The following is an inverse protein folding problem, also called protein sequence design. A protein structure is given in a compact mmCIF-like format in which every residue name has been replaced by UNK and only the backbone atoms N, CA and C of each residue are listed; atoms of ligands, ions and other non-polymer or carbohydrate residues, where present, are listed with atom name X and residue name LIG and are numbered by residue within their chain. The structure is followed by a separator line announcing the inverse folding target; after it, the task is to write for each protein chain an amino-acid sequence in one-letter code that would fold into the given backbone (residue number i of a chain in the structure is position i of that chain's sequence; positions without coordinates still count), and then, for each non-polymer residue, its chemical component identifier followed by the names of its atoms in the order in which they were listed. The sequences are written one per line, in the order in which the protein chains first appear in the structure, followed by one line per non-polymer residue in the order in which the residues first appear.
data_IF_312703493369
#
_entry.id   IF_312703493369
#
_cell.length_a   1.000
_cell.length_b   1.000
_cell.length_c   1.000
_cell.angle_alpha   90.00
_cell.angle_beta   90.00
_cell.angle_gamma   90.00
#
_symmetry.space_group_name_H-M   'P 1'
#
loop_
_entity.id
_entity.type
_entity.pdbx_description
1 polymer ?
#
# COMPACT_ATOMS: atom_id res chain seq x y z
N UNK A 1 -34.14 -18.55 6.58
CA UNK A 1 -33.70 -18.54 5.36
C UNK A 1 -32.64 -17.43 5.52
N UNK A 2 -31.36 -18.30 4.59
CA UNK A 2 -30.02 -17.13 4.88
C UNK A 2 -30.14 -16.15 4.53
N UNK A 3 -29.64 -15.21 5.20
CA UNK A 3 -29.56 -13.89 5.14
C UNK A 3 -28.72 -13.68 3.81
N UNK A 4 -29.22 -12.61 2.36
CA UNK A 4 -28.18 -12.75 1.18
C UNK A 4 -26.94 -12.37 1.60
N UNK A 5 -25.84 -12.89 1.34
CA UNK A 5 -24.34 -12.54 0.95
C UNK A 5 -24.71 -11.28 0.41
N UNK A 6 -24.30 -10.50 0.77
CA UNK A 6 -24.09 -9.06 -0.71
C UNK A 6 -22.82 -9.78 -0.89
N UNK A 7 -22.33 -10.21 -2.11
CA UNK A 7 -21.66 -10.28 -3.08
C UNK A 7 -20.69 -9.50 -3.57
N UNK A 8 -20.02 -8.62 -3.28
CA UNK A 8 -19.02 -7.36 -3.71
C UNK A 8 -18.45 -8.26 -5.15
N UNK A 9 -18.92 -7.26 -6.45
CA UNK A 9 -17.89 -8.09 -7.28
C UNK A 9 -17.24 -7.12 -7.64
N UNK A 10 -15.44 -7.62 -6.66
CA UNK A 10 -14.08 -6.87 -6.85
C UNK A 10 -13.92 -6.94 -8.38
N UNK A 11 -13.47 -6.01 -8.85
CA UNK A 11 -13.44 -5.89 -10.82
C UNK A 11 -12.04 -6.85 -10.81
N UNK A 12 -12.10 -7.88 -10.43
CA UNK A 12 -10.93 -9.15 -10.75
C UNK A 12 -9.43 -8.93 -9.50
N UNK A 13 -9.74 -7.44 -8.69
CA UNK A 13 -9.07 -7.23 -7.32
C UNK A 13 -9.08 -7.60 -6.25
N UNK A 14 -7.87 -8.62 -5.69
CA UNK A 14 -8.23 -9.05 -4.21
C UNK A 14 -7.53 -7.88 -3.42
N UNK A 15 -8.91 -6.95 -2.64
CA UNK A 15 -8.46 -5.71 -1.92
C UNK A 15 -8.28 -6.13 -0.29
N UNK A 16 -8.44 -7.72 0.08
CA UNK A 16 -7.99 -8.16 0.93
C UNK A 16 -5.98 -7.74 1.11
N UNK A 17 -5.92 -8.40 0.20
CA UNK A 17 -4.72 -8.37 -0.56
C UNK A 17 -3.72 -7.00 -0.16
N UNK A 18 -4.13 -6.56 -1.46
CA UNK A 18 -4.22 -5.10 -1.49
C UNK A 18 -3.52 -4.26 0.18
N UNK A 19 -4.48 -4.42 0.90
CA UNK A 19 -4.30 -3.97 2.35
C UNK A 19 -3.36 -4.27 2.89
N UNK A 20 -3.53 -5.48 2.92
CA UNK A 20 -2.47 -6.45 3.70
C UNK A 20 -1.13 -5.77 3.08
N UNK A 21 -0.73 -6.02 2.11
CA UNK A 21 0.35 -5.92 1.50
C UNK A 21 0.84 -4.50 1.89
N UNK A 22 -0.02 -3.67 1.22
CA UNK A 22 0.40 -2.11 1.45
C UNK A 22 0.48 -1.56 3.12
N UNK A 23 -0.14 -2.19 4.19
CA UNK A 23 0.42 -2.25 5.33
C UNK A 23 1.60 -2.79 5.83
N UNK A 24 1.66 -4.07 5.42
CA UNK A 24 3.05 -4.69 5.77
C UNK A 24 4.41 -4.02 5.08
N UNK A 25 4.18 -3.41 3.68
CA UNK A 25 5.18 -2.98 3.21
C UNK A 25 5.63 -1.37 3.98
N UNK A 26 4.39 -0.31 4.34
CA UNK A 26 4.78 0.55 4.74
C UNK A 26 5.54 -0.04 5.87
N UNK A 27 5.20 -0.74 6.21
CA UNK A 27 6.12 -0.42 8.14
C UNK A 27 7.51 -0.92 7.42
N UNK A 28 7.55 -2.29 6.72
CA UNK A 28 9.03 -2.75 6.51
C UNK A 28 9.49 -2.06 5.46
N UNK A 29 9.27 -1.48 4.63
CA UNK A 29 10.12 -0.56 4.33
C UNK A 29 10.00 0.72 3.71
N UNK A 30 8.88 1.38 4.33
CA UNK A 30 8.32 2.71 4.57
C UNK A 30 8.77 3.27 5.61
N UNK A 31 9.13 2.78 6.58
CA UNK A 31 9.41 3.16 7.81
C UNK A 31 10.80 3.45 8.02
N UNK A 32 11.58 2.43 7.21
CA UNK A 32 13.41 2.57 7.22
C UNK A 32 13.62 3.47 6.18
N UNK A 33 12.57 3.66 5.44
CA UNK A 33 12.67 4.96 4.28
C UNK A 33 12.61 6.28 5.04
N UNK A 34 11.65 6.41 5.57
CA UNK A 34 11.59 7.47 6.23
C UNK A 34 12.81 7.92 7.56
N UNK A 35 13.08 6.76 8.00
CA UNK A 35 14.05 6.88 8.86
C UNK A 35 15.14 7.11 8.19
N UNK A 36 15.84 6.71 7.50
CA UNK A 36 17.08 6.47 6.65
C UNK A 36 17.02 8.54 6.11
N UNK A 37 15.90 8.52 5.76
CA UNK A 37 16.31 10.00 4.70
C UNK A 37 16.10 10.96 5.52
N UNK A 38 15.72 10.81 6.89
CA UNK A 38 15.67 12.15 7.90
C UNK A 38 16.72 11.88 8.56
N UNK A 39 18.13 10.90 8.30
CA UNK A 39 19.60 11.35 8.47
C UNK A 39 20.06 12.43 7.61
N UNK A 40 19.65 12.51 6.77
CA UNK A 40 20.17 13.76 6.10
C UNK A 40 19.04 15.17 6.36
N UNK A 41 18.31 15.35 6.60
CA UNK A 41 18.00 16.84 7.13
C UNK A 41 17.84 17.10 8.62
N UNK A 42 18.39 18.13 9.41
CA UNK A 42 18.55 18.86 10.18
C UNK A 42 17.25 19.03 11.09
N UNK A 43 16.75 17.75 12.28
CA UNK A 43 15.53 17.76 12.44
C UNK A 43 15.08 18.30 14.03
N UNK A 44 15.83 19.67 14.17
CA UNK A 44 15.95 19.21 15.78
C UNK A 44 14.95 19.33 17.09
N UNK A 45 13.72 19.86 16.41
CA UNK A 45 12.63 19.73 17.29
C UNK A 45 11.82 18.96 16.48
N UNK A 46 10.97 18.54 17.47
CA UNK A 46 9.60 17.48 17.57
C UNK A 46 8.70 17.28 16.55
N UNK A 47 8.27 18.94 16.35
CA UNK A 47 7.32 19.04 15.13
C UNK A 47 8.02 19.08 13.62
N UNK A 48 9.52 19.44 13.85
CA UNK A 48 10.19 19.04 12.53
C UNK A 48 10.24 17.61 12.69
N UNK A 49 10.42 17.02 13.18
CA UNK A 49 10.40 15.75 12.96
C UNK A 49 9.21 14.91 12.88
N UNK A 50 8.19 15.44 13.21
CA UNK A 50 6.64 14.82 12.93
C UNK A 50 6.58 15.34 11.31
N UNK A 51 6.62 16.54 10.98
CA UNK A 51 6.09 17.03 9.76
C UNK A 51 6.63 16.34 8.44
N UNK A 52 8.25 16.06 8.72
CA UNK A 52 9.27 15.40 7.83
C UNK A 52 8.85 14.13 7.57
N UNK A 53 8.13 13.31 9.10
CA UNK A 53 7.66 12.17 8.87
C UNK A 53 6.31 12.03 8.29
N UNK A 54 5.31 13.05 8.24
CA UNK A 54 4.14 12.70 7.81
C UNK A 54 4.43 12.81 6.07
N UNK A 55 5.04 13.79 5.97
CA UNK A 55 5.13 14.30 3.83
C UNK A 55 5.97 12.91 3.48
N UNK A 56 6.88 12.61 3.98
CA UNK A 56 7.83 11.47 3.38
C UNK A 56 6.83 10.24 3.30
N UNK A 57 6.34 9.91 4.62
CA UNK A 57 5.48 8.94 4.48
C UNK A 57 4.60 8.86 3.63
N UNK A 58 3.13 10.28 3.43
CA UNK A 58 2.36 10.12 2.46
C UNK A 58 2.72 9.73 1.46
N UNK A 59 4.10 10.36 0.86
CA UNK A 59 4.55 10.15 -0.39
C UNK A 59 4.72 8.49 -0.75
N UNK A 60 5.22 7.76 0.33
CA UNK A 60 5.80 7.03 0.44
C UNK A 60 4.52 5.91 0.26
N UNK A 61 3.24 5.62 1.21
CA UNK A 61 1.76 5.30 1.39
C UNK A 61 1.50 5.29 -0.01
N UNK A 62 1.00 6.68 -0.53
CA UNK A 62 0.37 6.95 -2.08
C UNK A 62 1.36 5.66 -3.39
N UNK A 63 2.69 6.06 -3.55
CA UNK A 63 3.06 5.30 -4.31
C UNK A 63 2.99 4.03 -4.10
N UNK A 64 3.62 3.65 -2.93
CA UNK A 64 3.08 1.87 -2.35
C UNK A 64 1.37 1.43 -2.84
N UNK A 65 0.81 2.31 -2.55
CA UNK A 65 -0.59 1.54 -2.88
C UNK A 65 -1.63 1.43 -4.38
N UNK A 66 -0.47 2.75 -4.99
CA UNK A 66 -0.87 2.74 -6.60
C UNK A 66 -0.11 1.30 -6.81
N UNK A 67 1.25 1.16 -6.84
CA UNK A 67 1.95 -0.32 -7.07
C UNK A 67 1.40 -1.31 -6.99
N UNK A 68 0.54 -1.66 -5.38
CA UNK A 68 0.60 -2.53 -5.06
C UNK A 68 -0.92 -2.98 -5.90
N UNK A 69 -1.65 -1.77 -5.59
CA UNK A 69 -2.87 -1.58 -6.42
C UNK A 69 -2.44 -2.21 -8.28
N UNK A 70 -1.93 -1.60 -8.75
CA UNK A 70 -1.71 -2.02 -10.34
C UNK A 70 -0.94 -3.52 -10.26
N UNK A 71 -0.09 -3.87 -9.07
CA UNK A 71 0.07 -5.01 -9.52
C UNK A 71 -0.93 -6.20 -9.00
N UNK A 72 -1.95 -6.35 -8.42
CA UNK A 72 -2.70 -7.12 -7.84
C UNK A 72 -3.63 -7.32 -9.60
N UNK A 73 -3.88 -6.03 -9.60
CA UNK A 73 -5.08 -5.64 -10.91
C UNK A 73 -4.19 -6.40 -12.18
N UNK A 74 -2.94 -6.84 -12.47
CA UNK A 74 -2.35 -6.94 -13.44
C UNK A 74 -2.19 -8.64 -13.28
N UNK A 75 -2.08 -9.27 -12.35
CA UNK A 75 -2.03 -10.89 -11.89
C UNK A 75 -2.69 -11.31 -12.14
N UNK A 76 -4.61 -10.60 -11.76
CA UNK A 76 -5.56 -10.99 -12.16
C UNK A 76 -5.87 -11.15 -13.58
N UNK A 77 -5.54 -10.57 -14.33
CA UNK A 77 -5.46 -10.26 -15.82
C UNK A 77 -4.68 -11.62 -16.61
N UNK A 78 -3.42 -11.94 -15.84
CA UNK A 78 -3.19 -13.23 -16.37
C UNK A 78 -3.94 -14.46 -16.03
N UNK A 79 -4.77 -14.45 -14.79
CA UNK A 79 -5.71 -15.79 -14.85
C UNK A 79 -6.51 -16.05 -15.37
N UNK A 80 -7.04 -15.23 -16.38
CA UNK A 80 -8.23 -15.64 -17.24
C UNK A 80 -7.87 -15.84 -18.55
N UNK A 81 -6.47 -16.37 -18.62
CA UNK A 81 -6.13 -16.81 -20.16
C UNK A 81 -6.90 -18.53 -20.19
N UNK A 82 -8.22 -18.78 -20.80
CA UNK A 82 -8.32 -20.33 -20.98
C UNK A 82 -6.98 -21.53 -21.32
N UNK A 83 -7.11 -22.35 -20.67
CA UNK A 83 -6.41 -23.61 -21.20
C UNK A 83 -7.57 -23.91 -22.28
N UNK A 84 -6.95 -24.14 -23.60
CA UNK A 84 -7.82 -24.53 -25.02
C UNK A 84 -7.36 -26.13 -24.86
#
# INVERSE_FOLDING_TARGET
MPEPVETSDPEGVDYGWVMQTTFVTTILVGAPIVALLSTQFSLPTWGSRVEFAIRVGAVVWILTALAVFAYAKRLEGRSQVPEE
#
